data_IF_518274527970
#
_entry.id   IF_518274527970
#
_cell.length_a   1.000
_cell.length_b   1.000
_cell.length_c   1.000
_cell.angle_alpha   90.00
_cell.angle_beta   90.00
_cell.angle_gamma   90.00
#
_symmetry.space_group_name_H-M   'P 1'
#
loop_
_entity.id
_entity.type
_entity.pdbx_description
1 polymer ?
#
# COMPACT_ATOMS: atom_id res chain seq x y z
N UNK A 1 -5.23 6.77 -16.05
CA UNK A 1 -4.12 6.74 -16.87
C UNK A 1 -3.30 8.11 -16.30
N UNK A 2 -2.52 8.12 -15.87
CA UNK A 2 -1.09 9.63 -15.37
C UNK A 2 -0.67 10.25 -16.51
N UNK A 3 -0.66 11.41 -16.09
CA UNK A 3 0.15 12.28 -17.41
C UNK A 3 1.46 12.32 -16.91
N UNK A 4 1.91 12.73 -18.43
CA UNK A 4 3.74 12.90 -17.80
C UNK A 4 4.20 13.33 -16.80
N UNK A 5 3.51 14.28 -17.22
CA UNK A 5 3.56 15.56 -15.52
C UNK A 5 3.35 15.08 -14.51
N UNK A 6 2.80 14.19 -14.06
CA UNK A 6 2.74 13.31 -13.30
C UNK A 6 3.59 12.34 -13.04
N UNK A 7 4.11 11.85 -13.98
CA UNK A 7 5.13 10.46 -14.30
C UNK A 7 6.42 11.35 -13.68
N UNK A 8 6.66 12.37 -14.01
CA UNK A 8 7.98 13.08 -14.04
C UNK A 8 7.80 13.87 -12.33
N UNK A 9 7.03 14.10 -12.05
CA UNK A 9 6.98 14.43 -10.36
C UNK A 9 7.04 13.57 -9.80
N UNK A 10 6.34 12.24 -9.86
CA UNK A 10 6.59 10.58 -9.06
C UNK A 10 8.47 10.30 -9.24
N UNK A 11 8.10 10.55 -10.03
CA UNK A 11 10.15 10.46 -10.29
C UNK A 11 11.17 11.34 -9.87
N UNK A 12 11.20 12.31 -9.48
CA UNK A 12 11.43 13.76 -8.46
C UNK A 12 11.21 13.79 -7.62
N UNK A 13 10.00 13.04 -6.83
CA UNK A 13 9.62 13.94 -5.65
C UNK A 13 9.45 12.11 -4.83
N UNK A 14 9.58 11.28 -5.37
CA UNK A 14 9.14 9.97 -4.84
C UNK A 14 7.65 9.74 -4.90
N UNK A 15 6.91 10.71 -4.74
CA UNK A 15 6.04 10.56 -4.21
C UNK A 15 4.76 10.82 -5.68
N UNK A 16 3.37 10.73 -5.55
CA UNK A 16 2.16 11.18 -6.13
C UNK A 16 0.85 11.38 -5.71
N UNK A 17 0.45 12.29 -5.65
CA UNK A 17 -1.05 12.24 -4.97
C UNK A 17 -2.06 12.27 -5.82
N UNK A 18 -2.84 11.66 -6.20
CA UNK A 18 -3.89 11.30 -7.35
C UNK A 18 -5.44 11.41 -6.46
N UNK A 19 -5.92 13.02 -6.44
CA UNK A 19 -7.33 13.44 -5.78
C UNK A 19 -8.38 12.62 -6.47
N UNK A 20 -9.56 12.37 -5.90
CA UNK A 20 -10.58 11.55 -6.56
C UNK A 20 -10.04 10.28 -6.94
N UNK A 21 -8.57 9.42 -6.64
CA UNK A 21 -8.78 8.66 -7.43
C UNK A 21 -9.54 7.60 -7.22
N UNK A 22 -10.75 7.35 -6.07
CA UNK A 22 -11.80 6.29 -5.62
C UNK A 22 -13.09 6.86 -6.00
N UNK A 23 -13.87 6.37 -6.40
CA UNK A 23 -15.48 7.21 -6.61
C UNK A 23 -15.63 6.79 -4.65
N UNK A 24 -16.57 7.53 -4.61
CA UNK A 24 -17.92 7.74 -3.32
C UNK A 24 -18.03 5.67 -3.09
N UNK A 25 -18.41 4.85 -3.96
CA UNK A 25 -19.05 3.76 -4.27
C UNK A 25 -17.60 2.74 -4.11
N UNK A 26 -16.19 3.21 -4.57
CA UNK A 26 -15.47 2.43 -4.19
C UNK A 26 -14.97 2.69 -2.47
N UNK A 27 -14.72 3.97 -2.17
CA UNK A 27 -14.31 4.26 -0.71
C UNK A 27 -14.85 3.33 0.01
N UNK A 28 -16.66 3.07 -0.15
CA UNK A 28 -17.29 2.29 0.61
C UNK A 28 -17.22 0.89 1.12
N UNK A 29 -17.04 0.29 -0.65
CA UNK A 29 -16.71 -0.89 -0.77
C UNK A 29 -15.35 -1.30 -0.12
N UNK A 30 -14.38 -0.37 0.07
CA UNK A 30 -13.06 -0.97 1.00
C UNK A 30 -13.02 -0.73 2.20
N UNK A 31 -14.34 0.61 2.81
CA UNK A 31 -14.18 0.95 4.01
C UNK A 31 -15.03 -0.23 4.34
N UNK A 32 -16.48 -0.92 4.24
CA UNK A 32 -17.23 -2.19 4.65
C UNK A 32 -15.88 -3.53 4.86
N UNK A 33 -15.14 -3.58 3.95
CA UNK A 33 -14.20 -4.57 4.01
C UNK A 33 -13.11 -4.53 5.22
N UNK A 34 -12.64 -3.18 5.55
CA UNK A 34 -11.84 -2.72 6.54
C UNK A 34 -12.54 -2.74 7.75
N UNK A 35 -13.96 -2.82 7.94
CA UNK A 35 -14.73 -2.38 8.95
C UNK A 35 -14.92 -4.05 9.26
N UNK A 36 -15.00 -5.22 8.36
CA UNK A 36 -15.08 -6.43 8.88
C UNK A 36 -14.21 -6.58 9.39
N UNK A 37 -12.68 -7.15 8.46
CA UNK A 37 -11.42 -7.53 9.87
C UNK A 37 -10.83 -6.49 10.38
N UNK A 38 -11.09 -5.40 10.55
CA UNK A 38 -10.96 -4.72 12.30
C UNK A 38 -11.75 -5.09 13.34
N UNK A 39 -13.35 -5.45 12.88
CA UNK A 39 -13.92 -6.17 13.66
C UNK A 39 -13.40 -7.50 14.13
N UNK A 40 -13.13 -8.63 13.66
CA UNK A 40 -12.82 -9.50 13.29
C UNK A 40 -11.34 -9.57 14.25
N UNK A 41 -10.03 -8.68 13.80
CA UNK A 41 -9.06 -8.53 15.00
C UNK A 41 -9.44 -8.30 16.11
N UNK A 42 -10.38 -7.03 16.32
CA UNK A 42 -10.49 -6.92 17.50
C UNK A 42 -11.14 -7.56 18.20
N UNK A 43 -11.93 -8.45 18.24
CA UNK A 43 -12.30 -9.68 19.03
C UNK A 43 -10.99 -10.77 19.02
N UNK A 44 -10.01 -11.08 18.46
CA UNK A 44 -8.73 -11.68 18.78
C UNK A 44 -7.73 -11.03 19.67
N UNK A 45 -7.49 -9.66 19.48
CA UNK A 45 -7.02 -8.75 20.39
C UNK A 45 -6.60 -7.04 20.33
N UNK A 46 -6.16 -6.38 20.88
CA UNK A 46 -6.19 -5.00 20.41
C UNK A 46 -5.41 -4.42 19.25
N UNK A 47 -6.10 -3.74 18.45
CA UNK A 47 -5.58 -3.13 17.23
C UNK A 47 -4.32 -2.12 17.45
N UNK A 48 -3.76 -2.26 18.53
CA UNK A 48 -2.23 -1.39 18.17
C UNK A 48 -1.56 -1.97 19.00
N UNK A 49 -1.54 -2.93 19.82
CA UNK A 49 -0.65 -3.43 20.78
C UNK A 49 -0.20 -4.63 20.02
N UNK A 50 -1.18 -5.41 19.66
CA UNK A 50 -1.04 -7.00 18.86
C UNK A 50 -1.23 -6.95 17.32
N UNK A 51 -1.75 -6.37 16.92
CA UNK A 51 -1.56 -6.08 15.50
C UNK A 51 -0.92 -4.82 14.91
N UNK A 52 -0.31 -3.98 15.65
CA UNK A 52 0.72 -3.21 15.12
C UNK A 52 -0.41 -2.06 14.48
N UNK A 53 -1.39 -1.58 14.33
CA UNK A 53 -2.53 -1.16 13.54
C UNK A 53 -2.50 -1.50 12.15
N UNK A 54 -2.11 -2.51 11.69
CA UNK A 54 -1.74 -3.31 10.04
C UNK A 54 -2.90 -4.56 10.01
N UNK A 55 -3.34 -4.64 8.96
CA UNK A 55 -4.79 -5.70 8.82
C UNK A 55 -4.56 -6.18 7.84
N UNK A 56 -3.91 -7.21 7.65
CA UNK A 56 -3.97 -7.93 6.00
C UNK A 56 -5.09 -8.83 6.02
N UNK A 57 -5.37 -8.64 4.42
CA UNK A 57 -6.92 -9.32 4.65
C UNK A 57 -6.78 -11.04 4.66
N UNK A 58 -5.41 -11.54 3.95
CA UNK A 58 -4.81 -12.64 4.30
C UNK A 58 -3.74 -13.03 4.90
N UNK A 59 -3.67 -12.20 6.02
CA UNK A 59 -2.57 -12.52 6.76
C UNK A 59 -3.09 -12.30 8.31
N UNK A 60 -4.38 -12.17 8.64
CA UNK A 60 -4.64 -11.54 10.12
C UNK A 60 -5.73 -12.56 10.06
N UNK A 61 -5.56 -13.95 9.62
CA UNK A 61 -6.47 -14.90 9.81
C UNK A 61 -8.10 -14.92 9.44
N UNK A 62 -8.50 -13.60 8.94
CA UNK A 62 -9.86 -14.67 8.37
C UNK A 62 -10.45 -15.47 7.50
N UNK A 63 -9.10 -15.35 6.97
CA UNK A 63 -9.51 -17.03 5.92
C UNK A 63 -8.45 -18.09 6.99
N UNK A 64 -9.10 -19.16 6.54
CA UNK A 64 -8.00 -20.52 7.57
C UNK A 64 -6.63 -20.42 6.65
N UNK A 65 -5.80 -20.59 7.54
CA UNK A 65 -4.26 -21.45 7.08
C UNK A 65 -4.31 -21.54 5.44
N UNK A 66 -5.32 -23.27 5.60
CA UNK A 66 -5.52 -24.01 5.15
C UNK A 66 -5.63 -23.08 3.52
N UNK A 67 -6.47 -22.16 3.47
CA UNK A 67 -7.05 -21.25 2.74
C UNK A 67 -6.18 -21.01 1.80
N UNK A 68 -5.04 -19.89 2.23
CA UNK A 68 -4.23 -18.84 1.98
C UNK A 68 -2.75 -20.14 1.54
N UNK A 69 -3.48 -20.73 0.76
CA UNK A 69 -1.94 -21.50 -0.24
C UNK A 69 -1.24 -20.53 -0.66
N UNK A 70 -0.02 -21.38 -1.11
CA UNK A 70 1.14 -20.40 -2.61
C UNK A 70 0.35 -20.14 -3.53
N UNK A 71 -0.47 -21.00 -3.83
CA UNK A 71 -1.44 -20.39 -5.29
C UNK A 71 -2.29 -19.63 -5.26
N UNK A 72 -2.61 -19.24 -3.96
CA UNK A 72 -3.65 -18.03 -3.81
C UNK A 72 -2.79 -16.81 -3.56
N UNK A 73 -1.26 -17.32 -2.94
CA UNK A 73 -0.88 -15.85 -3.35
C UNK A 73 0.01 -15.63 -4.73
N UNK A 74 0.02 -16.24 -5.23
CA UNK A 74 0.60 -16.54 -6.73
C UNK A 74 0.01 -16.57 -8.32
N UNK A 75 -1.10 -16.76 -8.07
CA UNK A 75 -1.92 -17.08 -9.05
C UNK A 75 -3.40 -15.94 -8.77
N UNK A 76 -3.65 -14.71 -10.19
CA UNK A 76 -4.84 -13.92 -9.96
C UNK A 76 -6.13 -14.86 -10.10
N UNK A 77 -6.52 -15.68 -10.58
CA UNK A 77 -7.46 -16.41 -10.36
C UNK A 77 -7.87 -17.19 -8.66
N UNK A 78 -6.96 -17.40 -8.47
CA UNK A 78 -6.96 -18.30 -7.02
C UNK A 78 -7.15 -17.15 -5.97
N UNK A 79 -5.98 -16.01 -6.22
CA UNK A 79 -6.78 -14.68 -5.26
C UNK A 79 -8.03 -13.58 -5.14
N UNK A 80 -8.41 -13.73 -6.34
CA UNK A 80 -9.70 -12.93 -6.94
C UNK A 80 -10.95 -14.35 -5.80
N UNK A 81 -10.50 -16.08 -6.17
CA UNK A 81 -11.34 -16.35 -5.87
C UNK A 81 -11.39 -16.67 -3.84
N UNK A 82 -10.43 -16.64 -3.47
CA UNK A 82 -10.25 -16.45 -2.50
C UNK A 82 -10.71 -14.94 -1.82
N UNK A 83 -10.32 -13.97 -1.93
CA UNK A 83 -11.00 -12.61 -1.65
C UNK A 83 -12.25 -12.48 -1.76
N UNK A 84 -12.47 -13.09 -3.24
CA UNK A 84 -14.15 -13.07 -2.75
C UNK A 84 -15.20 -13.58 -2.03
N UNK A 85 -14.24 -14.38 -1.06
CA UNK A 85 -15.11 -15.07 0.07
C UNK A 85 -15.73 -14.23 1.24
N UNK A 86 -14.60 -13.02 1.17
CA UNK A 86 -14.74 -12.04 2.38
C UNK A 86 -15.08 -10.52 2.14
N UNK A 87 -15.11 -10.36 0.94
CA UNK A 87 -14.98 -9.25 -0.14
C UNK A 87 -16.33 -9.05 -1.18
N UNK A 88 -16.98 -8.35 -1.63
CA UNK A 88 -17.74 -8.45 -3.45
C UNK A 88 -16.33 -7.98 -4.21
N UNK A 89 -16.29 -8.99 -5.13
CA UNK A 89 -15.72 -9.73 -6.26
C UNK A 89 -14.39 -7.98 -6.99
N UNK A 90 -15.75 -7.20 -6.71
CA UNK A 90 -15.18 -5.49 -7.43
C UNK A 90 -14.13 -5.16 -6.97
N UNK A 91 -14.02 -5.58 -5.24
CA UNK A 91 -12.61 -4.46 -4.46
C UNK A 91 -11.63 -5.29 -4.89
N UNK A 92 -11.17 -6.19 -5.10
CA UNK A 92 -9.96 -7.16 -5.63
C UNK A 92 -9.61 -7.06 -7.04
N UNK A 93 -10.52 -6.88 -7.58
CA UNK A 93 -10.41 -6.41 -9.01
C UNK A 93 -10.51 -4.78 -9.01
N UNK A 94 -10.92 -4.17 -8.21
CA UNK A 94 -10.32 -2.43 -8.28
C UNK A 94 -8.88 -2.43 -7.85
N UNK A 95 -8.35 -3.58 -6.91
CA UNK A 95 -7.09 -3.58 -6.31
C UNK A 95 -6.02 -3.28 -7.27
N UNK A 96 -6.34 -4.49 -8.57
CA UNK A 96 -5.55 -4.87 -9.47
C UNK A 96 -5.44 -4.57 -10.63
N UNK A 97 -6.58 -3.87 -11.13
CA UNK A 97 -7.17 -3.49 -12.25
C UNK A 97 -7.23 -1.48 -12.00
N UNK A 98 -7.56 -1.39 -11.16
CA UNK A 98 -7.44 0.14 -10.94
C UNK A 98 -5.98 1.06 -10.06
N UNK A 99 -5.44 0.18 -8.82
CA UNK A 99 -4.45 0.52 -8.20
C UNK A 99 -3.22 -0.27 -8.67
N UNK A 100 -2.90 -0.80 -9.41
CA UNK A 100 -2.01 -1.94 -10.50
C UNK A 100 -1.86 -1.19 -11.17
N UNK A 101 -2.49 -0.54 -12.44
CA UNK A 101 -2.63 0.32 -13.90
C UNK A 101 -1.91 1.28 -13.48
N UNK A 102 -2.15 1.81 -12.47
CA UNK A 102 -1.20 2.97 -11.66
C UNK A 102 -0.33 3.11 -11.31
N UNK A 103 -0.16 2.22 -10.99
CA UNK A 103 1.26 1.18 -9.96
C UNK A 103 2.14 1.11 -11.06
N UNK A 104 1.89 0.68 -11.71
CA UNK A 104 2.46 -0.03 -12.88
C UNK A 104 3.50 1.03 -14.06
N UNK A 105 2.50 2.28 -14.54
CA UNK A 105 3.17 3.32 -14.85
C UNK A 105 4.16 3.81 -14.09
N UNK A 106 4.43 3.82 -12.86
CA UNK A 106 5.53 4.07 -11.86
C UNK A 106 6.56 3.63 -11.91
N UNK A 107 6.17 2.17 -11.67
CA UNK A 107 7.32 1.27 -11.92
C UNK A 107 7.88 1.30 -13.24
N UNK A 108 9.46 0.66 -13.02
CA UNK A 108 10.27 -0.13 -14.10
C UNK A 108 9.20 -0.81 -15.12
N UNK A 109 9.24 -0.26 -16.22
CA UNK A 109 8.31 -1.35 -17.42
C UNK A 109 9.10 -2.70 -17.70
N UNK A 110 9.93 -2.64 -17.78
CA UNK A 110 11.11 -3.89 -18.36
C UNK A 110 11.29 -5.17 -17.56
N UNK A 111 10.09 -5.24 -16.66
CA UNK A 111 9.84 -6.42 -16.03
C UNK A 111 7.83 -6.43 -15.47
N UNK A 112 7.30 -7.94 -15.54
CA UNK A 112 6.07 -7.65 -14.77
C UNK A 112 6.21 -7.07 -13.52
N UNK A 113 5.04 -6.98 -13.62
CA UNK A 113 4.47 -6.06 -12.01
C UNK A 113 3.52 -6.96 -11.26
N UNK A 114 3.38 -6.95 -9.86
CA UNK A 114 2.78 -7.94 -9.30
C UNK A 114 1.90 -7.02 -7.90
N UNK A 115 1.30 -7.52 -7.55
CA UNK A 115 0.61 -7.18 -5.68
C UNK A 115 1.26 -8.21 -5.42
N UNK A 116 1.76 -6.83 -4.38
CA UNK A 116 3.35 -7.34 -3.42
C UNK A 116 2.74 -7.53 -1.80
N UNK A 117 1.64 -6.37 -1.66
CA UNK A 117 1.03 -6.61 -0.29
C UNK A 117 -0.13 -5.98 -0.54
N UNK A 118 -0.99 -6.56 0.36
CA UNK A 118 -2.45 -5.55 0.88
C UNK A 118 -2.76 -5.45 2.60
N UNK A 119 -2.78 -3.94 2.70
CA UNK A 119 -3.36 -3.95 4.03
C UNK A 119 -4.16 -2.70 4.26
N UNK A 120 -4.95 -2.92 5.82
CA UNK A 120 -5.67 -1.96 6.07
C UNK A 120 -4.64 -1.24 7.10
N UNK A 121 -4.53 0.13 7.06
CA UNK A 121 -3.69 0.46 8.19
C UNK A 121 -4.97 1.28 8.92
N UNK A 122 -4.90 0.79 10.19
CA UNK A 122 -5.91 0.93 11.45
C UNK A 122 -5.62 1.83 12.44
N UNK A 123 -5.91 3.21 12.32
CA UNK A 123 -5.60 3.94 14.02
C UNK A 123 -7.10 3.75 14.73
N UNK A 124 -6.95 3.69 16.17
CA UNK A 124 -8.45 3.99 17.00
C UNK A 124 -8.03 5.41 17.41
N UNK A 125 -9.01 5.98 17.47
CA UNK A 125 -8.99 7.58 18.22
C UNK A 125 -8.78 7.67 19.22
N UNK A 126 -7.76 8.67 19.24
CA UNK A 126 -7.09 9.04 20.94
C UNK A 126 -6.18 8.52 21.58
N UNK A 127 -4.63 7.69 20.06
CA UNK A 127 -4.08 6.86 20.21
C UNK A 127 -2.81 7.27 19.98
N UNK A 128 -2.24 7.71 20.86
CA UNK A 128 -0.86 8.61 20.26
C UNK A 128 0.40 7.52 20.17
N UNK A 129 0.23 6.09 20.87
CA UNK A 129 0.78 4.74 20.70
C UNK A 129 0.36 4.38 19.10
N UNK A 130 -0.43 5.02 18.30
CA UNK A 130 -0.91 4.55 17.20
C UNK A 130 -0.06 4.70 16.16
N UNK A 131 1.31 5.52 16.53
CA UNK A 131 2.49 5.86 15.48
C UNK A 131 3.18 5.21 14.61
N UNK A 132 3.36 5.30 13.33
CA UNK A 132 4.39 4.32 12.68
C UNK A 132 5.96 5.65 12.87
N UNK A 133 6.63 4.96 13.10
CA UNK A 133 8.33 5.73 12.91
C UNK A 133 8.81 6.16 11.92
N UNK A 134 9.49 6.86 11.77
CA UNK A 134 10.38 6.80 10.26
C UNK A 134 10.84 5.65 10.03
N UNK A 135 10.45 5.47 8.16
CA UNK A 135 11.29 4.24 7.59
C UNK A 135 10.82 4.27 6.75
N UNK A 136 11.50 3.52 5.24
CA UNK A 136 11.63 3.49 4.19
C UNK A 136 10.73 2.11 4.01
N UNK A 137 10.06 1.55 3.24
CA UNK A 137 9.13 -0.12 2.88
C UNK A 137 10.54 -0.26 2.45
N UNK A 138 11.43 -0.15 1.45
CA UNK A 138 12.43 -1.33 1.10
C UNK A 138 13.20 -2.14 2.59
N UNK A 139 13.04 -1.40 3.84
CA UNK A 139 13.76 -1.54 4.56
C UNK A 139 13.13 -2.99 5.34
N UNK A 140 12.19 -3.41 4.97
CA UNK A 140 11.22 -4.82 5.19
C UNK A 140 11.87 -5.57 4.79
N UNK A 141 12.57 -5.74 3.59
CA UNK A 141 13.17 -6.54 2.74
C UNK A 141 14.69 -6.68 3.13
N UNK A 142 15.09 -8.13 2.92
CA UNK A 142 16.49 -8.22 2.70
C UNK A 142 17.59 -7.45 2.01
N UNK A 143 18.28 -7.42 2.23
CA UNK A 143 19.33 -6.68 1.43
C UNK A 143 19.63 -6.71 0.18
N UNK A 144 19.83 -7.95 -0.24
CA UNK A 144 19.52 -8.37 -1.59
C UNK A 144 18.24 -8.07 -2.37
N UNK A 145 16.88 -8.38 -1.81
CA UNK A 145 15.62 -7.84 -1.95
C UNK A 145 15.27 -6.14 -2.32
N UNK A 146 16.29 -5.67 -1.28
CA UNK A 146 15.54 -4.11 -1.89
C UNK A 146 16.18 -3.26 -2.82
N UNK A 147 16.52 -4.14 -4.25
CA UNK A 147 17.02 -4.14 -5.17
C UNK A 147 15.39 -3.65 -6.48
N UNK A 148 14.39 -4.55 -5.67
CA UNK A 148 12.91 -4.36 -6.15
C UNK A 148 12.56 -2.76 -6.46
N UNK A 149 11.66 -2.32 -7.14
CA UNK A 149 11.48 -1.20 -7.76
C UNK A 149 9.85 -1.74 -6.68
N UNK A 150 9.44 -0.98 -5.92
CA UNK A 150 7.89 -0.83 -4.85
C UNK A 150 7.35 0.43 -5.14
N UNK A 151 6.27 0.10 -5.10
CA UNK A 151 5.07 1.49 -5.03
C UNK A 151 4.23 1.31 -3.98
N UNK A 152 4.10 1.98 -2.94
CA UNK A 152 3.11 1.63 -1.94
C UNK A 152 1.96 2.85 -2.17
N UNK A 153 1.04 2.45 -2.20
CA UNK A 153 -0.51 3.24 -2.63
C UNK A 153 -1.42 3.41 -1.27
N UNK A 154 -1.07 4.70 -0.86
CA UNK A 154 -1.29 4.45 0.58
C UNK A 154 -3.16 5.94 0.11
N UNK A 155 -3.97 4.98 0.84
CA UNK A 155 -5.60 5.33 -0.18
C UNK A 155 -6.22 5.23 1.64
N UNK A 156 -6.09 6.90 2.04
CA UNK A 156 -7.71 7.18 2.86
C UNK A 156 -8.66 7.11 2.52
N UNK A 157 -9.34 6.10 3.28
CA UNK A 157 -10.95 5.78 3.39
C UNK A 157 -11.69 7.10 4.42
N UNK A 158 -10.98 8.01 5.12
CA UNK A 158 -11.69 8.77 5.73
C UNK A 158 -10.74 10.20 5.44
N UNK A 159 -10.85 10.85 5.41
CA UNK A 159 -9.99 12.33 5.04
C UNK A 159 -8.84 12.47 6.07
N UNK A 160 -8.04 12.80 5.86
CA UNK A 160 -6.45 12.58 6.79
C UNK A 160 -6.01 14.04 7.12
N UNK A 161 -5.58 14.48 7.70
CA UNK A 161 -4.49 15.63 8.59
C UNK A 161 -3.83 14.94 9.49
N UNK A 162 -2.77 16.23 9.61
CA UNK A 162 -1.72 15.90 10.84
C UNK A 162 -2.32 15.40 11.91
N UNK A 163 -3.95 16.05 12.47
CA UNK A 163 -4.68 15.61 13.59
C UNK A 163 -4.88 14.52 13.77
N UNK A 164 -5.27 13.94 13.25
CA UNK A 164 -5.23 12.09 12.94
C UNK A 164 -4.48 10.89 12.64
N UNK A 165 -3.33 11.94 12.13
CA UNK A 165 -2.09 10.98 12.12
C UNK A 165 -2.12 10.40 10.40
N UNK A 166 -1.83 11.48 9.82
CA UNK A 166 -1.35 11.62 8.03
C UNK A 166 -0.48 11.64 7.78
N UNK A 167 0.21 10.58 6.76
CA UNK A 167 1.97 10.53 6.68
C UNK A 167 2.68 12.27 6.15
N UNK A 168 3.71 11.92 6.97
CA UNK A 168 4.72 12.87 6.65
C UNK A 168 5.74 11.94 6.07
N UNK A 169 6.25 12.76 5.00
CA UNK A 169 7.09 12.74 4.37
C UNK A 169 8.68 13.46 4.21
N UNK A 170 9.44 13.36 4.45
CA UNK A 170 10.96 13.92 4.12
C UNK A 170 10.96 13.98 2.08
N UNK A 171 11.42 15.22 1.84
CA UNK A 171 12.53 15.58 0.40
C UNK A 171 12.92 14.19 -0.12
N UNK A 172 12.00 13.15 -1.25
CA UNK A 172 13.08 12.60 -1.70
C UNK A 172 14.73 12.54 -2.02
N UNK A 173 15.30 11.48 -1.51
CA UNK A 173 16.98 11.58 -2.00
C UNK A 173 17.03 12.04 -3.56
N UNK A 174 18.44 12.26 -3.93
CA UNK A 174 18.95 12.19 -5.41
C UNK A 174 18.03 10.96 -6.00
N UNK A 175 17.71 11.53 -7.17
CA UNK A 175 16.96 10.20 -8.20
C UNK A 175 17.94 9.29 -8.36
N UNK A 176 19.02 9.61 -9.05
CA UNK A 176 20.11 8.48 -8.87
C UNK A 176 20.93 7.82 -7.84
N UNK A 177 20.79 8.06 -6.42
CA UNK A 177 21.16 7.10 -5.67
C UNK A 177 19.92 7.19 -3.93
N UNK A 178 18.84 6.73 -4.53
CA UNK A 178 17.73 6.38 -3.66
C UNK A 178 18.40 5.25 -2.74
N UNK A 179 19.27 5.35 -1.89
CA UNK A 179 19.95 4.78 -0.83
C UNK A 179 18.99 4.67 0.76
N UNK A 180 19.02 3.92 1.13
CA UNK A 180 18.70 3.36 2.42
C UNK A 180 19.26 4.93 2.92
N UNK A 181 18.23 5.64 3.78
CA UNK A 181 18.69 7.10 4.32
C UNK A 181 19.19 6.72 5.90
N UNK A 182 20.39 7.00 6.16
CA UNK A 182 20.80 6.83 7.07
C UNK A 182 20.84 8.12 7.99
N UNK A 183 19.93 8.26 9.64
CA UNK A 183 19.99 9.62 9.97
C UNK A 183 18.72 9.94 10.66
N UNK A 184 18.44 10.73 11.48
CA UNK A 184 17.30 11.47 12.02
C UNK A 184 17.08 12.57 10.76
N UNK A 185 15.30 12.69 11.05
CA UNK A 185 15.15 12.82 9.77
C UNK A 185 15.36 14.30 9.57
N UNK A 186 15.62 14.93 8.52
CA UNK A 186 15.46 16.89 8.51
C UNK A 186 14.12 17.33 8.39
N UNK A 187 13.97 18.13 9.46
CA UNK A 187 12.77 19.08 9.44
C UNK A 187 12.74 20.10 8.95
N UNK A 188 13.49 20.37 8.07
CA UNK A 188 13.26 20.52 6.66
C UNK A 188 12.93 20.35 5.59
N UNK A 189 11.36 21.22 5.23
CA UNK A 189 11.20 20.21 3.80
C UNK A 189 9.93 19.72 3.82
N UNK A 190 9.65 19.03 5.07
CA UNK A 190 8.97 17.59 5.61
C UNK A 190 7.22 18.36 4.83
N UNK A 191 6.53 17.16 4.39
CA UNK A 191 5.74 17.37 3.37
C UNK A 191 4.21 16.19 4.04
N UNK A 192 3.36 17.20 4.47
CA UNK A 192 2.37 16.61 5.30
C UNK A 192 1.13 16.20 4.42
N UNK A 193 0.75 15.02 4.30
CA UNK A 193 -0.32 14.63 2.96
C UNK A 193 -1.50 15.01 3.23
N UNK A 194 -1.90 15.84 3.57
CA UNK A 194 -3.37 16.44 3.91
C UNK A 194 -4.43 16.25 2.90
N UNK A 195 -5.15 15.23 2.67
CA UNK A 195 -6.08 14.12 1.77
C UNK A 195 -7.51 14.18 2.45
N UNK A 196 -8.48 14.25 1.32
CA UNK A 196 -9.77 13.64 1.15
C UNK A 196 -9.91 12.39 1.10
N UNK A 197 -10.87 11.43 1.64
CA UNK A 197 -11.40 10.43 1.67
C UNK A 197 -11.60 9.80 0.11
N UNK A 198 -10.68 8.51 -0.43
CA UNK A 198 -10.81 8.16 -1.86
C UNK A 198 -9.48 8.78 -2.67
N UNK A 199 -9.10 9.68 -2.26
CA UNK A 199 -7.40 10.33 -2.92
C UNK A 199 -6.69 9.13 -2.44
N UNK A 200 -5.22 9.38 -3.47
CA UNK A 200 -4.19 7.77 -3.67
C UNK A 200 -2.98 8.82 -3.49
N UNK A 201 -2.02 8.42 -2.34
CA UNK A 201 -0.47 8.71 -2.07
C UNK A 201 0.09 7.67 -2.72
N UNK A 202 1.08 7.48 -3.95
CA UNK A 202 2.01 6.92 -4.65
C UNK A 202 2.71 7.00 -3.93
N UNK A 203 3.76 6.22 -3.24
CA UNK A 203 4.97 6.43 -2.76
C UNK A 203 6.37 5.55 -2.98
N UNK A 204 7.14 5.78 -3.58
CA UNK A 204 8.28 4.70 -3.98
C UNK A 204 8.65 4.25 -2.65
N UNK A 205 9.06 3.17 -2.81
CA UNK A 205 9.56 1.71 -1.58
C UNK A 205 10.31 2.49 -0.66
N UNK A 206 11.67 3.69 -1.34
CA UNK A 206 12.35 4.11 -0.95
C UNK A 206 12.57 5.91 -0.28
N UNK A 207 10.87 6.24 -0.45
CA UNK A 207 10.31 7.39 -0.15
C UNK A 207 10.65 7.18 1.52
N UNK A 208 11.51 7.84 2.39
CA UNK A 208 11.40 7.85 3.85
C UNK A 208 10.14 9.04 4.41
N UNK A 209 9.19 8.42 4.82
CA UNK A 209 7.96 8.79 5.56
C UNK A 209 8.03 8.31 6.88
N UNK A 210 6.60 8.85 7.88
CA UNK A 210 6.37 8.01 8.83
C UNK A 210 4.92 8.87 9.09
N UNK A 211 4.18 8.52 10.42
CA UNK A 211 2.92 9.09 10.90
C UNK A 211 2.59 8.91 12.01
N UNK A 212 2.41 10.44 12.36
CA UNK A 212 1.88 10.33 14.05
C UNK A 212 0.50 9.27 14.52
N UNK A 213 0.20 9.26 15.94
CA UNK A 213 -1.23 8.76 16.48
C UNK A 213 -2.14 9.35 15.88
N UNK A 214 -3.65 8.71 16.03
CA UNK A 214 -4.63 9.53 15.74
C UNK A 214 -4.90 10.32 16.77
N UNK A 215 -5.47 11.22 16.88
CA UNK A 215 -5.50 12.61 17.94
C UNK A 215 -7.21 12.62 18.00
N UNK A 216 -8.00 12.65 16.53
CA UNK A 216 -9.16 12.27 16.34
C UNK A 216 -10.27 11.58 17.12
N UNK A 217 -11.41 11.80 17.19
CA UNK A 217 -12.37 11.53 17.70
C UNK A 217 -12.92 9.89 16.64
N UNK A 218 -12.49 9.80 15.91
CA UNK A 218 -13.37 7.96 14.78
C UNK A 218 -11.53 7.68 14.70
N UNK A 219 -11.90 6.33 14.37
CA UNK A 219 -11.09 5.44 13.58
C UNK A 219 -10.68 6.20 12.23
N UNK A 220 -8.91 6.16 11.93
CA UNK A 220 -8.75 6.65 11.04
C UNK A 220 -8.25 5.35 10.39
N UNK A 221 -8.99 5.35 8.72
CA UNK A 221 -8.42 3.86 8.26
C UNK A 221 -7.83 4.09 7.12
N UNK A 222 -6.85 3.49 6.45
CA UNK A 222 -6.60 3.82 4.86
C UNK A 222 -6.20 2.57 4.58
N UNK A 223 -6.45 2.24 3.19
CA UNK A 223 -6.36 0.94 2.56
C UNK A 223 -5.00 0.89 1.70
N UNK A 224 -3.52 0.39 1.99
CA UNK A 224 -2.68 0.50 1.24
C UNK A 224 -2.42 -0.76 0.72
N UNK A 225 -2.59 -1.13 -0.86
CA UNK A 225 -1.27 -2.44 -1.49
C UNK A 225 -0.25 -1.89 -1.95
N UNK A 226 0.62 -2.62 -1.67
CA UNK A 226 1.65 -2.62 -2.50
C UNK A 226 2.02 -3.27 -4.00
N UNK A 227 2.75 -2.97 -4.71
CA UNK A 227 3.10 -3.36 -5.88
C UNK A 227 4.83 -3.06 -6.16
N UNK A 228 5.62 -4.61 -6.54
CA UNK A 228 6.36 -4.68 -7.35
C UNK A 228 6.86 -4.52 -8.45
N UNK A 229 7.85 -4.69 -9.16
CA UNK A 229 8.53 -5.17 -9.97
C UNK A 229 9.22 -6.49 -9.82
N UNK A 230 8.41 -7.36 -10.48
CA UNK A 230 8.76 -8.89 -10.21
C UNK A 230 8.69 -9.35 -8.94
N UNK A 231 8.39 -11.06 -8.81
CA UNK A 231 8.58 -11.33 -7.77
C UNK A 231 9.22 -11.69 -6.61
N UNK A 232 9.33 -10.60 -5.42
CA UNK A 232 9.84 -10.61 -4.51
C UNK A 232 10.14 -12.50 -3.44
N UNK A 233 11.23 -12.80 -3.62
CA UNK A 233 11.46 -14.27 -3.01
C UNK A 233 12.28 -13.97 -1.99
N UNK A 234 12.10 -15.02 -0.68
CA UNK A 234 13.48 -15.42 0.12
C UNK A 234 14.22 -16.70 -0.12
N UNK A 235 14.78 -16.71 0.81
CA UNK A 235 15.80 -17.65 0.33
C UNK A 235 15.18 -19.33 0.52
N UNK A 236 15.76 -20.17 -0.89
CA UNK A 236 14.54 -21.18 -1.03
C UNK A 236 13.52 -21.02 -2.35
N UNK A 237 13.49 -19.83 -3.04
CA UNK A 237 12.00 -19.72 -4.08
C UNK A 237 10.92 -19.20 -3.19
N UNK A 238 10.67 -19.32 -1.85
CA UNK A 238 9.81 -18.75 -0.93
C UNK A 238 9.45 -17.60 -1.23
N UNK A 239 7.78 -17.54 -1.44
CA UNK A 239 7.54 -16.17 -1.93
C UNK A 239 7.62 -14.99 -0.81
N UNK A 240 7.93 -13.72 -0.53
CA UNK A 240 8.16 -13.05 0.57
C UNK A 240 7.41 -12.45 0.86
N UNK A 241 6.23 -11.71 0.06
CA UNK A 241 4.96 -11.77 0.40
C UNK A 241 3.71 -12.14 -0.67
N UNK A 242 2.80 -11.45 -1.23
CA UNK A 242 2.14 -12.08 -2.33
C UNK A 242 2.84 -11.64 -3.64
N UNK A 243 2.66 -12.03 -4.65
CA UNK A 243 2.93 -12.03 -5.81
C UNK A 243 2.20 -12.23 -6.94
N UNK A 244 1.07 -11.44 -6.84
CA UNK A 244 -0.25 -11.49 -7.91
C UNK A 244 -0.13 -10.83 -9.20
N UNK A 245 0.26 -11.27 -10.71
CA UNK A 245 0.47 -10.98 -11.19
C UNK A 245 -0.88 -9.73 -11.76
N UNK A 246 -0.39 -8.56 -12.41
CA UNK A 246 -0.79 -7.98 -13.05
C UNK A 246 -1.14 -8.28 -14.85
N UNK A 247 -2.65 -7.83 -15.70
CA UNK A 247 -2.18 -8.09 -16.32
C UNK A 247 -1.70 -7.14 -17.24
N UNK A 248 -0.87 -7.54 -18.72
CA UNK A 248 -0.08 -6.88 -19.36
C UNK A 248 -0.90 -5.91 -19.95
N UNK A 249 -0.50 -4.45 -19.96
CA UNK A 249 -0.76 -3.07 -20.27
C UNK A 249 -1.63 -3.47 -22.07
N UNK A 250 -2.23 -3.41 -22.10
CA UNK A 250 -2.85 -3.86 -23.65
C UNK A 250 -2.00 -2.43 -24.44
N UNK A 251 -1.85 -1.70 -23.82
CA UNK A 251 -1.41 -0.44 -25.05
C UNK A 251 0.11 -0.59 -25.36
N UNK A 252 0.65 -1.80 -24.45
CA UNK A 252 1.98 -2.29 -25.42
C UNK A 252 1.88 -3.02 -27.11
N UNK A 253 0.88 -3.06 -27.59
CA UNK A 253 0.46 -3.71 -28.78
C UNK A 253 0.56 -3.07 -29.84
N UNK A 254 0.39 -1.99 -29.87
CA UNK A 254 0.24 -0.64 -31.12
C UNK A 254 1.59 0.01 -31.20
N UNK A 255 2.84 -0.54 -31.43
CA UNK A 255 3.56 0.40 -31.75
C UNK A 255 4.36 -0.82 -32.77
N UNK A 256 3.90 -1.42 -33.83
CA UNK A 256 4.44 -2.07 -34.96
C UNK A 256 3.66 -1.11 -35.90
#
# INVERSE_FOLDING_TARGET
MLSLDQIQFYRTHGYLIVEEFLTEEEVQLYADDAQQLTNYCYEQGDIVSDWGCVIEPLGCGYHDDDQVTQQAKSDRPSYLSLRAQSAPRALPLCTLDKFGLFAQQLLDQDQPTYLLNEQYIVKPPHSDSAQFAWHQDVLYFSESQRQHSIVSVWTPLTSVSESNGTVLVEPFPDPEYPGVYRGAPDEKGLFAARMEAGSAMFMDGRLKHCSSGNHGASFRVVYMPQFSVGRIKREGDILAALAIPLEEPTWVASAD
#
